data_IF_070206356355
#
_entry.id   IF_070206356355
#
_cell.length_a   1.000
_cell.length_b   1.000
_cell.length_c   1.000
_cell.angle_alpha   90.00
_cell.angle_beta   90.00
_cell.angle_gamma   90.00
#
_symmetry.space_group_name_H-M   'P 1'
#
loop_
_entity.id
_entity.type
_entity.pdbx_description
1 polymer ?
#
# COMPACT_ATOMS: atom_id res chain seq x y z
N UNK A 1 4.26 -6.82 11.36
CA UNK A 1 2.78 -6.18 11.42
C UNK A 1 3.36 -4.85 10.35
N UNK A 2 2.44 -4.96 9.43
CA UNK A 2 2.19 -3.96 8.12
C UNK A 2 2.25 -2.26 9.25
N UNK A 3 2.81 -1.63 8.68
CA UNK A 3 2.97 -0.29 9.21
C UNK A 3 1.53 0.17 9.41
N UNK A 4 0.93 0.31 8.03
CA UNK A 4 -0.54 0.94 7.90
C UNK A 4 -1.76 0.39 8.90
N UNK A 5 -1.41 -1.24 9.11
CA UNK A 5 -2.16 -2.01 10.08
C UNK A 5 -2.12 -1.13 11.40
N UNK A 6 -1.17 -1.37 11.78
CA UNK A 6 -0.73 -0.49 12.98
C UNK A 6 -1.63 0.46 13.38
N UNK A 7 -1.30 1.80 12.31
CA UNK A 7 -1.99 2.90 11.94
C UNK A 7 -3.45 2.88 12.39
N UNK A 8 -4.13 2.01 11.69
CA UNK A 8 -5.66 1.68 12.16
C UNK A 8 -5.53 1.58 12.87
N UNK A 9 -5.12 0.90 13.89
CA UNK A 9 -5.45 0.65 15.28
C UNK A 9 -5.42 1.68 16.26
N UNK A 10 -4.51 2.55 15.65
CA UNK A 10 -4.41 3.86 16.54
C UNK A 10 -5.05 5.38 16.49
N UNK A 11 -5.39 5.22 14.86
CA UNK A 11 -5.76 6.50 14.66
C UNK A 11 -7.27 6.58 14.73
N UNK A 12 -7.83 7.97 14.32
CA UNK A 12 -9.23 7.78 14.58
C UNK A 12 -10.00 7.23 13.12
N UNK A 13 -9.40 7.83 12.07
CA UNK A 13 -10.28 7.59 10.66
C UNK A 13 -8.98 7.23 9.83
N UNK A 14 -9.83 6.01 8.80
CA UNK A 14 -8.76 5.83 7.98
C UNK A 14 -7.82 6.27 7.05
N UNK A 15 -8.05 8.27 6.94
CA UNK A 15 -7.33 8.98 6.14
C UNK A 15 -6.19 9.75 7.24
N UNK A 16 -6.79 9.57 8.50
CA UNK A 16 -5.39 9.82 9.26
C UNK A 16 -4.36 8.98 9.22
N UNK A 17 -4.61 7.09 9.09
CA UNK A 17 -3.91 6.24 9.32
C UNK A 17 -3.47 6.30 8.24
N UNK A 18 -3.77 6.69 7.04
CA UNK A 18 -2.63 6.91 5.51
C UNK A 18 -1.50 7.76 5.55
N UNK A 19 -2.21 9.26 6.24
CA UNK A 19 -1.57 10.51 6.74
C UNK A 19 -0.22 9.71 7.30
N UNK A 20 -0.65 9.57 8.38
CA UNK A 20 0.86 9.17 9.77
C UNK A 20 1.56 8.06 8.64
N UNK A 21 1.23 7.21 7.90
CA UNK A 21 1.97 5.84 7.30
C UNK A 21 2.49 6.73 6.47
N UNK A 22 1.95 7.76 5.38
CA UNK A 22 2.56 8.42 4.44
C UNK A 22 4.13 9.25 5.24
N UNK A 23 4.23 10.08 6.56
CA UNK A 23 4.90 10.58 6.94
C UNK A 23 6.19 9.75 7.29
N UNK A 24 6.09 8.28 8.11
CA UNK A 24 6.77 7.62 8.66
C UNK A 24 7.53 7.40 7.29
N UNK A 25 7.00 6.84 5.89
CA UNK A 25 7.48 6.43 4.97
C UNK A 25 8.31 7.78 3.67
N UNK A 26 8.10 9.03 4.36
CA UNK A 26 8.48 10.10 4.13
C UNK A 26 9.70 9.83 3.19
N UNK A 27 10.92 9.18 3.61
CA UNK A 27 12.07 9.24 3.68
C UNK A 27 12.59 8.37 2.14
N UNK A 28 11.18 7.83 1.97
CA UNK A 28 11.18 7.06 0.58
C UNK A 28 10.38 8.13 -0.43
N UNK A 29 9.49 8.46 -0.08
CA UNK A 29 9.15 9.33 -1.09
C UNK A 29 9.96 10.37 -1.86
N UNK A 30 9.83 10.80 -3.16
CA UNK A 30 10.66 10.95 -4.50
C UNK A 30 11.91 10.54 -4.41
N UNK A 31 11.85 9.16 -4.37
CA UNK A 31 13.09 8.00 -4.63
C UNK A 31 12.67 6.91 -5.34
N UNK A 32 13.52 6.41 -6.09
CA UNK A 32 13.09 5.49 -6.93
C UNK A 32 12.36 4.07 -5.92
N UNK A 33 11.95 3.86 -5.08
CA UNK A 33 11.63 2.91 -3.62
C UNK A 33 10.34 3.40 -3.72
N UNK A 34 9.57 5.17 -4.00
CA UNK A 34 8.21 5.44 -3.97
C UNK A 34 7.31 4.36 -4.20
N UNK A 35 7.75 3.74 -5.95
CA UNK A 35 6.68 2.74 -6.29
C UNK A 35 6.46 1.63 -4.98
N UNK A 36 7.28 1.14 -4.30
CA UNK A 36 7.12 0.30 -3.69
C UNK A 36 6.49 0.30 -2.49
N UNK A 37 6.31 1.74 -1.97
CA UNK A 37 5.33 2.04 -0.87
C UNK A 37 3.88 2.29 -1.34
N UNK A 38 3.70 2.98 -2.28
CA UNK A 38 2.36 2.35 -3.10
C UNK A 38 1.93 1.57 -3.67
N UNK A 39 2.70 0.27 -3.83
CA UNK A 39 1.67 -0.92 -3.78
C UNK A 39 1.77 -1.42 -3.10
N UNK A 40 2.89 -1.47 -1.90
CA UNK A 40 2.25 -1.93 -0.34
C UNK A 40 1.38 -1.51 0.27
N UNK A 41 1.00 0.03 0.19
CA UNK A 41 0.13 0.53 0.66
C UNK A 41 -1.53 -0.12 -0.19
N UNK A 42 -1.63 -0.19 -1.38
CA UNK A 42 -2.58 -0.53 -2.08
C UNK A 42 -2.64 -1.88 -2.09
N UNK A 43 -1.81 -2.84 -2.25
CA UNK A 43 -1.99 -4.33 -1.46
C UNK A 43 -2.89 -4.90 -0.42
N UNK A 44 -2.11 -3.58 0.81
CA UNK A 44 -2.79 -3.68 1.96
C UNK A 44 -4.32 -3.35 2.07
N UNK A 45 -4.52 -2.29 1.81
CA UNK A 45 -5.56 -1.65 1.30
C UNK A 45 -6.67 -2.51 0.84
N UNK A 46 -6.43 -3.25 -0.10
CA UNK A 46 -7.02 -3.90 -1.05
C UNK A 46 -7.88 -5.13 -0.38
N UNK A 47 -6.54 -5.72 0.36
CA UNK A 47 -6.74 -7.13 1.77
C UNK A 47 -7.69 -6.78 2.59
N UNK A 48 -7.78 -5.63 2.82
CA UNK A 48 -9.06 -5.30 3.82
C UNK A 48 -9.92 -4.69 3.38
N UNK A 49 -10.46 -4.44 2.58
CA UNK A 49 -11.41 -3.86 2.09
C UNK A 49 -11.70 -2.45 1.94
N UNK A 50 -10.77 -1.81 2.09
CA UNK A 50 -10.56 -0.35 1.96
C UNK A 50 -9.60 0.42 1.42
N UNK A 51 -9.57 -0.07 -0.27
CA UNK A 51 -8.29 0.61 -1.29
C UNK A 51 -8.98 2.04 -1.04
N UNK A 52 -8.53 3.19 -0.68
CA UNK A 52 -8.78 4.23 -1.30
C UNK A 52 -8.58 4.93 -2.72
N UNK A 53 -9.15 5.25 -3.44
CA UNK A 53 -8.87 5.81 -4.81
C UNK A 53 -7.63 6.81 -5.41
N UNK A 54 -7.12 7.43 -4.15
CA UNK A 54 -5.24 8.06 -4.11
C UNK A 54 -4.52 6.77 -4.33
N UNK A 55 -4.79 6.07 -3.23
CA UNK A 55 -3.86 5.19 -3.37
C UNK A 55 -3.74 4.31 -4.45
N UNK A 56 -4.57 3.77 -5.11
CA UNK A 56 -5.09 2.89 -5.89
C UNK A 56 -4.21 3.69 -7.69
N UNK A 57 -5.32 5.22 -7.81
CA UNK A 57 -4.28 5.57 -8.87
C UNK A 57 -2.96 5.61 -8.99
N UNK A 58 -2.52 6.22 -7.86
CA UNK A 58 -0.94 6.07 -7.48
C UNK A 58 -0.29 5.07 -7.85
N UNK A 59 -0.85 3.42 -7.43
CA UNK A 59 -0.19 2.37 -7.77
C UNK A 59 -0.32 2.11 -9.50
N UNK A 60 -1.29 2.74 -9.98
CA UNK A 60 -1.41 2.86 -11.80
C UNK A 60 -0.96 3.75 -12.05
N UNK A 61 -0.66 4.75 -11.64
CA UNK A 61 0.58 5.17 -12.54
C UNK A 61 2.24 4.89 -12.44
N UNK A 62 2.74 4.25 -11.41
CA UNK A 62 3.67 3.52 -11.28
C UNK A 62 3.65 2.18 -11.77
N UNK A 63 2.70 1.16 -12.31
CA UNK A 63 2.58 0.29 -12.89
C UNK A 63 2.65 1.03 -14.33
N UNK A 64 1.97 1.31 -14.58
CA UNK A 64 2.10 2.31 -15.95
C UNK A 64 3.60 2.59 -16.34
N UNK A 65 4.56 2.99 -15.46
CA UNK A 65 5.54 3.53 -15.98
C UNK A 65 6.73 2.17 -15.52
N UNK A 66 6.21 1.23 -15.22
CA UNK A 66 7.08 -0.15 -14.89
C UNK A 66 8.11 0.26 -13.46
N UNK A 67 7.42 1.21 -12.47
CA UNK A 67 8.46 1.31 -11.65
C UNK A 67 8.83 -0.05 -10.59
N UNK A 68 10.29 0.47 -10.07
CA UNK A 68 10.91 -0.77 -9.64
C UNK A 68 11.71 -1.45 -10.27
N UNK A 69 11.17 -1.28 -11.36
CA UNK A 69 11.54 -2.42 -12.44
C UNK A 69 13.38 -2.36 -12.21
N UNK A 70 14.01 -1.17 -12.52
CA UNK A 70 15.64 -0.83 -12.10
C UNK A 70 15.76 -1.55 -10.94
N UNK A 71 14.81 -1.46 -9.86
CA UNK A 71 15.86 -1.78 -8.34
C UNK A 71 15.90 -3.97 -8.35
N UNK A 72 16.10 -4.19 -9.54
CA UNK A 72 15.69 -5.98 -9.82
C UNK A 72 16.77 -5.83 -11.31
N UNK A 73 17.48 -7.26 -10.64
CA UNK A 73 18.38 -7.76 -12.09
C UNK A 73 17.89 -8.74 -12.48
N UNK A 74 18.26 -9.29 -13.80
CA UNK A 74 18.74 -11.01 -14.47
C UNK A 74 16.80 -11.19 -14.25
N UNK A 75 16.93 -12.51 -13.69
CA UNK A 75 15.50 -13.00 -13.21
C UNK A 75 14.00 -11.93 -12.37
N UNK A 76 14.82 -11.73 -11.21
CA UNK A 76 14.03 -10.57 -10.72
C UNK A 76 13.67 -10.01 -11.12
N UNK A 77 14.03 -9.25 -12.17
CA UNK A 77 13.29 -8.22 -12.71
C UNK A 77 12.47 -9.18 -13.65
N UNK A 78 12.16 -10.02 -13.97
CA UNK A 78 11.17 -10.42 -15.04
C UNK A 78 10.19 -11.08 -14.08
N UNK A 79 10.60 -11.47 -12.76
CA UNK A 79 9.46 -12.13 -11.70
C UNK A 79 8.64 -10.39 -11.23
N UNK A 80 9.18 -9.83 -11.06
CA UNK A 80 9.03 -8.38 -10.70
C UNK A 80 7.71 -7.90 -11.48
N UNK A 81 8.21 -7.77 -12.89
CA UNK A 81 7.15 -7.45 -14.03
C UNK A 81 5.75 -8.33 -13.70
N UNK A 82 5.98 -9.53 -13.65
CA UNK A 82 4.51 -10.37 -13.07
C UNK A 82 4.21 -10.34 -11.68
N UNK A 83 4.86 -9.46 -11.05
CA UNK A 83 4.49 -9.53 -9.65
C UNK A 83 3.45 -7.84 -9.71
N UNK A 84 4.23 -7.02 -10.56
CA UNK A 84 2.98 -5.85 -11.21
C UNK A 84 1.72 -6.50 -11.90
N UNK A 85 1.75 -7.32 -12.51
CA UNK A 85 0.33 -7.97 -13.62
C UNK A 85 -0.16 -7.96 -12.63
N UNK A 86 -0.05 -8.94 -11.69
CA UNK A 86 -0.94 -10.05 -11.44
C UNK A 86 -1.49 -8.55 -9.49
N UNK A 87 -0.48 -7.62 -9.28
CA UNK A 87 -0.70 -6.44 -8.37
C UNK A 87 -1.98 -5.70 -9.36
N UNK A 88 -1.64 -5.21 -10.23
CA UNK A 88 -2.86 -4.45 -11.24
C UNK A 88 -4.16 -5.53 -11.28
N UNK A 89 -4.30 -6.53 -11.63
CA UNK A 89 -5.41 -7.88 -12.01
C UNK A 89 -5.98 -7.70 -10.66
N UNK A 90 -5.29 -7.32 -9.20
CA UNK A 90 -6.06 -7.64 -8.21
C UNK A 90 -6.35 -6.23 -8.05
N UNK A 91 -5.99 -5.06 -8.11
CA UNK A 91 -5.88 -3.89 -7.87
C UNK A 91 -7.69 -3.73 -8.45
N UNK A 92 -8.15 -4.00 -9.71
CA UNK A 92 -8.95 -3.97 -10.47
C UNK A 92 -10.37 -5.17 -10.49
N UNK A 93 -9.73 -6.39 -9.52
CA UNK A 93 -11.04 -6.98 -8.82
C UNK A 93 -11.62 -6.41 -8.42
N UNK A 94 -13.10 -7.01 -7.51
CA UNK A 94 -13.79 -6.65 -6.34
C UNK A 94 -13.18 -7.18 -5.14
N UNK A 95 -12.67 -6.37 -4.39
CA UNK A 95 -12.01 -6.22 -3.20
C UNK A 95 -12.44 -6.99 -2.10
N UNK A 96 -11.84 -7.33 -1.48
CA UNK A 96 -12.03 -8.29 0.17
C UNK A 96 -13.12 -7.42 0.81
N UNK A 97 -14.19 -8.06 1.76
CA UNK A 97 -14.73 -7.79 2.37
C UNK A 97 -14.42 -6.54 4.00
N UNK A 98 -14.94 -5.83 3.95
CA UNK A 98 -14.51 -5.04 4.70
C UNK A 98 -13.73 -5.45 6.18
N UNK A 99 -12.58 -5.27 6.44
CA UNK A 99 -12.26 -5.61 7.48
C UNK A 99 -12.29 -4.88 8.98
N UNK A 100 -13.21 -4.54 9.23
CA UNK A 100 -13.06 -4.10 11.09
C UNK A 100 -11.46 -4.08 11.81
N UNK A 101 -10.76 -3.22 12.17
CA UNK A 101 -9.84 -2.87 12.76
C UNK A 101 -10.59 -2.58 14.19
N UNK A 102 -10.42 -3.63 15.19
CA UNK A 102 -10.49 -2.68 16.36
C UNK A 102 -9.49 -1.94 16.87
N UNK A 103 -10.06 -0.71 17.27
CA UNK A 103 -9.37 0.73 17.51
C UNK A 103 -8.46 -0.38 18.82
N UNK A 104 -7.06 0.30 19.17
CA UNK A 104 -6.62 -0.05 20.40
C UNK A 104 -7.30 1.21 22.06
N UNK A 105 -8.65 0.76 21.79
CA UNK A 105 -8.62 1.85 23.55
C UNK A 105 -7.45 1.52 24.45
N UNK A 106 -6.62 2.71 24.28
CA UNK A 106 -6.01 2.88 25.38
C UNK A 106 -6.53 2.98 26.89
N UNK A 107 -6.16 1.97 28.06
CA UNK A 107 -6.68 1.79 29.03
C UNK A 107 -6.51 2.98 29.72
N UNK A 108 -7.03 3.99 29.53
CA UNK A 108 -6.58 4.68 30.62
C UNK A 108 -6.44 4.27 32.03
N UNK A 109 -5.11 4.43 32.52
CA UNK A 109 -4.51 4.21 33.72
C UNK A 109 -4.37 5.04 35.01
#
# INVERSE_FOLDING_TARGET
RDTYLVRLELADSDEEALEQTKEILEEFMGTEEECLVWYALADTQWKIGRLCDEVKGKAFEYIEQNGGEDLFEGRDRKKWGTILKKLEEKLNSPMKPYKKIKKFEQLEL
#
